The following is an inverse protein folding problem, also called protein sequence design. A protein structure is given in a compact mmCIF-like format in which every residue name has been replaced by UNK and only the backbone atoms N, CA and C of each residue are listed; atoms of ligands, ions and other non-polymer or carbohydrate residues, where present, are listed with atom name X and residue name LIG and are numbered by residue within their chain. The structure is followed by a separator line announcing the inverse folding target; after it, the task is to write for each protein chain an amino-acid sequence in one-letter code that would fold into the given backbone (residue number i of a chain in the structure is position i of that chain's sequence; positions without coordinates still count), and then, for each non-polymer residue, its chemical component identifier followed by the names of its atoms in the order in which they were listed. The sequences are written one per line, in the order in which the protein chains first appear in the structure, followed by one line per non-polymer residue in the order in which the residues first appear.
data_IF_942790613513
#
_entry.id   IF_942790613513
#
_cell.length_a   1.000
_cell.length_b   1.000
_cell.length_c   1.000
_cell.angle_alpha   90.00
_cell.angle_beta   90.00
_cell.angle_gamma   90.00
#
_symmetry.space_group_name_H-M   'P 1'
#
loop_
_entity.id
_entity.type
_entity.pdbx_description
1 polymer ?
#
# COMPACT_ATOMS: atom_id res chain seq x y z
N UNK A 1 -55.49 -46.66 37.71
CA UNK A 1 -56.35 -45.43 37.24
C UNK A 1 -55.27 -44.63 36.43
N UNK A 2 -54.71 -45.56 35.22
CA UNK A 2 -53.44 -44.99 34.12
C UNK A 2 -54.44 -44.16 33.77
N UNK A 3 -54.40 -42.86 33.22
CA UNK A 3 -55.01 -42.08 31.95
C UNK A 3 -54.40 -42.16 31.03
N UNK A 4 -54.78 -42.82 29.64
CA UNK A 4 -54.06 -42.76 28.09
C UNK A 4 -54.65 -41.50 27.64
N UNK A 5 -53.29 -40.43 27.76
CA UNK A 5 -53.40 -39.41 26.78
C UNK A 5 -53.38 -39.83 25.61
N UNK A 6 -54.18 -39.53 24.26
CA UNK A 6 -54.56 -39.81 23.48
C UNK A 6 -53.44 -38.81 22.69
N UNK A 7 -52.25 -38.80 21.92
CA UNK A 7 -51.28 -38.08 21.33
C UNK A 7 -52.75 -37.48 20.31
N UNK A 8 -52.49 -36.06 21.05
CA UNK A 8 -53.03 -34.85 19.99
C UNK A 8 -52.91 -35.61 18.49
N UNK A 9 -53.43 -35.71 17.51
CA UNK A 9 -53.10 -35.69 15.80
C UNK A 9 -52.80 -34.79 15.59
N UNK A 10 -51.77 -34.55 15.12
CA UNK A 10 -51.27 -33.33 14.31
C UNK A 10 -51.32 -32.93 13.22
N UNK A 11 -52.83 -32.26 12.94
CA UNK A 11 -53.53 -31.69 11.56
C UNK A 11 -52.16 -30.92 10.83
N UNK A 12 -52.71 -32.07 9.42
CA UNK A 12 -51.93 -31.29 8.16
C UNK A 12 -51.06 -29.97 8.51
N UNK A 13 -52.38 -29.40 8.68
CA UNK A 13 -52.48 -27.67 9.05
C UNK A 13 -51.30 -27.33 9.63
N UNK A 14 -51.29 -27.82 11.42
CA UNK A 14 -50.22 -27.72 11.78
C UNK A 14 -48.81 -27.36 11.61
N UNK A 15 -48.80 -28.94 10.81
CA UNK A 15 -47.37 -29.09 9.68
C UNK A 15 -46.26 -28.40 9.26
N UNK A 16 -47.50 -27.84 8.23
CA UNK A 16 -47.04 -26.97 7.08
C UNK A 16 -46.85 -25.76 7.34
N UNK A 17 -48.11 -25.28 8.37
CA UNK A 17 -47.41 -23.91 9.56
C UNK A 17 -45.99 -23.85 10.24
N UNK A 18 -45.80 -24.86 10.79
CA UNK A 18 -44.47 -25.03 11.92
C UNK A 18 -43.50 -25.11 10.44
N UNK A 19 -43.49 -26.02 9.16
CA UNK A 19 -42.30 -25.47 8.04
C UNK A 19 -42.45 -24.58 7.43
N UNK A 20 -43.48 -23.54 6.96
CA UNK A 20 -43.40 -22.40 6.86
C UNK A 20 -42.40 -21.53 7.54
N UNK A 21 -42.69 -21.52 9.00
CA UNK A 21 -42.57 -20.69 10.08
C UNK A 21 -40.56 -21.26 9.91
N UNK A 22 -40.31 -22.36 10.00
CA UNK A 22 -39.24 -22.90 9.69
C UNK A 22 -38.41 -22.45 8.64
N UNK A 23 -38.76 -22.24 7.56
CA UNK A 23 -38.04 -21.58 6.66
C UNK A 23 -38.25 -20.24 6.67
N UNK A 24 -38.91 -19.69 7.13
CA UNK A 24 -39.25 -18.08 7.32
C UNK A 24 -37.73 -17.85 8.20
N UNK A 25 -37.79 -18.77 9.53
CA UNK A 25 -36.77 -18.66 10.14
C UNK A 25 -34.76 -18.54 9.46
N UNK A 26 -35.47 -19.76 8.75
CA UNK A 26 -34.23 -20.24 8.22
C UNK A 26 -33.54 -19.20 7.01
N UNK A 27 -34.45 -18.41 6.51
CA UNK A 27 -34.09 -17.37 5.67
C UNK A 27 -33.90 -16.23 6.92
N UNK A 28 -34.09 -15.67 7.15
CA UNK A 28 -33.56 -14.86 8.43
C UNK A 28 -32.35 -14.82 8.85
N UNK A 29 -32.42 -16.06 9.82
CA UNK A 29 -30.77 -16.57 9.73
C UNK A 29 -29.73 -16.26 8.77
N UNK A 30 -30.07 -17.24 7.53
CA UNK A 30 -29.13 -16.66 6.21
C UNK A 30 -28.78 -15.43 5.87
N UNK A 31 -29.70 -14.40 6.09
CA UNK A 31 -29.47 -13.36 5.68
C UNK A 31 -29.07 -12.42 6.75
N UNK A 32 -28.86 -12.64 8.32
CA UNK A 32 -27.99 -12.40 8.85
C UNK A 32 -27.04 -12.43 8.72
N UNK A 33 -26.25 -14.23 8.56
CA UNK A 33 -25.58 -14.85 7.98
C UNK A 33 -24.55 -14.18 7.20
N UNK A 34 -25.39 -13.59 6.03
CA UNK A 34 -24.23 -12.88 4.64
C UNK A 34 -24.33 -11.32 5.26
N UNK A 35 -25.07 -10.90 6.12
CA UNK A 35 -24.70 -9.62 6.27
C UNK A 35 -23.46 -9.46 7.13
N UNK A 36 -23.49 -10.41 8.40
CA UNK A 36 -22.31 -10.14 8.74
C UNK A 36 -21.02 -10.67 8.20
N UNK A 37 -20.94 -11.56 7.15
CA UNK A 37 -19.98 -12.10 6.19
C UNK A 37 -19.40 -10.99 5.33
N UNK A 38 -20.64 -10.03 4.71
CA UNK A 38 -20.26 -8.88 3.80
C UNK A 38 -19.66 -7.45 4.38
N UNK A 39 -20.52 -7.68 5.88
CA UNK A 39 -19.54 -6.29 7.10
C UNK A 39 -18.22 -6.65 7.19
N UNK A 40 -18.19 -7.66 7.64
CA UNK A 40 -16.63 -8.28 7.97
C UNK A 40 -15.49 -8.60 6.77
N UNK A 41 -16.15 -8.51 5.57
CA UNK A 41 -15.32 -8.27 4.16
C UNK A 41 -14.91 -7.02 3.55
N UNK A 42 -16.14 -5.90 4.02
CA UNK A 42 -15.90 -4.58 4.01
C UNK A 42 -14.84 -3.83 5.17
N UNK A 43 -14.74 -4.50 6.08
CA UNK A 43 -14.17 -3.91 7.25
C UNK A 43 -12.69 -4.46 7.14
N UNK A 44 -12.50 -5.60 6.44
CA UNK A 44 -11.08 -6.27 6.62
C UNK A 44 -10.80 -5.68 5.16
N UNK A 45 -11.49 -5.32 3.83
CA UNK A 45 -11.15 -4.25 2.20
C UNK A 45 -10.58 -2.69 3.10
N UNK A 46 -10.92 -2.25 4.22
CA UNK A 46 -10.77 -0.97 4.60
C UNK A 46 -9.74 -0.71 5.12
N UNK A 47 -9.05 -2.40 6.03
CA UNK A 47 -8.13 -1.98 6.69
C UNK A 47 -6.88 -2.75 5.64
N UNK A 48 -7.31 -3.32 4.71
CA UNK A 48 -6.11 -3.43 3.86
C UNK A 48 -5.83 -2.06 2.87
N UNK A 49 -6.55 -1.56 2.41
CA UNK A 49 -6.62 0.03 2.25
C UNK A 49 -6.05 1.01 2.82
N UNK A 50 -6.35 1.20 4.56
CA UNK A 50 -5.31 1.91 4.98
C UNK A 50 -4.24 1.44 5.47
N UNK A 51 -3.81 0.07 5.64
CA UNK A 51 -2.57 0.05 5.31
C UNK A 51 -1.44 0.18 4.10
N UNK A 52 -2.33 0.01 3.13
CA UNK A 52 -1.50 0.36 1.79
C UNK A 52 -1.38 2.50 1.99
N UNK A 53 -2.30 2.88 1.88
CA UNK A 53 -2.05 4.31 2.51
C UNK A 53 -1.10 4.50 3.77
N UNK A 54 -0.87 4.25 4.99
CA UNK A 54 -0.34 4.08 5.91
C UNK A 54 1.07 4.05 5.34
N UNK A 55 1.48 3.11 4.52
CA UNK A 55 2.90 2.42 3.94
C UNK A 55 3.07 3.45 3.23
N UNK A 56 2.67 3.55 2.31
CA UNK A 56 2.99 4.48 1.12
C UNK A 56 3.36 6.01 1.78
N UNK A 57 2.50 6.48 2.64
CA UNK A 57 2.79 7.55 3.22
C UNK A 57 3.71 7.51 4.34
N UNK A 58 4.41 6.64 4.97
CA UNK A 58 4.92 6.17 5.22
C UNK A 58 7.12 6.16 4.76
N UNK A 59 6.44 5.78 3.61
CA UNK A 59 8.00 5.93 2.90
C UNK A 59 7.95 7.13 2.37
N UNK A 60 6.79 8.21 2.17
CA UNK A 60 7.08 9.45 1.76
C UNK A 60 8.17 10.05 2.68
N UNK A 61 7.50 10.05 3.91
CA UNK A 61 7.99 10.67 4.99
C UNK A 61 9.66 10.53 4.83
N UNK A 62 9.82 9.16 4.97
CA UNK A 62 11.30 9.23 4.69
C UNK A 62 12.03 9.72 3.73
N UNK A 63 11.15 9.65 2.48
CA UNK A 63 11.95 10.28 1.43
C UNK A 63 12.03 11.99 1.32
N UNK A 64 10.86 12.36 1.97
CA UNK A 64 11.21 14.01 2.39
C UNK A 64 11.71 14.54 3.34
N UNK A 65 12.79 13.51 4.10
CA UNK A 65 13.81 13.50 4.91
C UNK A 65 14.93 14.05 3.58
N UNK A 66 15.13 12.73 3.25
CA UNK A 66 16.12 12.96 1.74
C UNK A 66 15.85 14.16 1.07
N UNK A 67 14.89 14.60 0.16
CA UNK A 67 14.66 15.49 -0.23
C UNK A 67 15.15 17.44 0.28
N UNK A 68 14.93 17.50 1.72
CA UNK A 68 14.77 18.18 2.51
C UNK A 68 16.47 18.36 2.61
N UNK A 69 16.99 17.08 3.47
CA UNK A 69 18.49 17.04 2.83
C UNK A 69 19.57 17.76 1.75
N UNK A 70 18.73 17.03 0.89
CA UNK A 70 19.28 17.42 -0.72
C UNK A 70 19.47 18.86 -1.13
N UNK A 71 18.16 19.58 -0.51
CA UNK A 71 17.80 20.83 -1.01
C UNK A 71 18.61 22.12 -0.03
N UNK A 72 18.77 21.69 1.48
CA UNK A 72 19.57 22.34 1.86
C UNK A 72 21.16 22.44 1.79
N UNK A 73 21.81 21.35 1.10
CA UNK A 73 23.05 20.97 0.32
C UNK A 73 22.83 21.78 -1.31
N UNK A 74 21.74 22.21 -1.80
CA UNK A 74 21.73 22.60 -3.21
C UNK A 74 21.54 24.01 -2.53
N UNK A 75 20.85 24.57 -1.92
CA UNK A 75 20.82 25.59 -1.19
C UNK A 75 22.29 26.37 -0.69
N UNK A 76 23.32 25.47 -0.01
CA UNK A 76 24.42 25.94 0.51
C UNK A 76 25.14 26.00 -0.66
N UNK A 77 25.73 25.06 -2.10
CA UNK A 77 26.56 25.26 -2.58
C UNK A 77 26.36 24.98 -3.76
N UNK A 78 25.35 25.37 -4.13
CA UNK A 78 24.78 25.46 -5.75
C UNK A 78 24.77 24.18 -6.28
N UNK A 79 25.34 23.14 -5.84
CA UNK A 79 25.47 22.17 -6.41
C UNK A 79 25.04 20.68 -5.84
N UNK A 80 24.49 19.69 -5.97
CA UNK A 80 23.95 18.70 -5.26
C UNK A 80 25.66 17.68 -5.07
N UNK A 81 25.58 17.19 -3.86
CA UNK A 81 26.96 16.48 -3.39
C UNK A 81 26.88 15.01 -3.95
N UNK A 82 28.53 14.26 -4.39
CA UNK A 82 27.88 13.22 -4.92
C UNK A 82 28.07 12.08 -3.67
N UNK A 83 27.88 12.34 -2.52
CA UNK A 83 27.80 11.76 -1.51
C UNK A 83 26.68 11.25 -0.79
N UNK A 84 25.79 10.76 -0.48
CA UNK A 84 24.48 10.67 0.49
C UNK A 84 24.44 11.47 1.99
N UNK A 85 23.83 12.85 2.00
CA UNK A 85 23.58 13.08 3.39
C UNK A 85 23.34 12.02 4.48
N UNK A 86 24.10 12.28 5.39
CA UNK A 86 23.76 11.59 6.85
C UNK A 86 22.48 11.65 7.71
N UNK A 87 21.19 10.86 7.21
CA UNK A 87 20.35 11.15 8.22
C UNK A 87 20.20 11.04 9.59
N UNK A 88 19.65 12.06 10.15
CA UNK A 88 19.88 12.16 11.47
C UNK A 88 19.36 10.94 12.72
N UNK A 89 20.21 10.95 13.44
CA UNK A 89 20.53 10.00 14.32
C UNK A 89 20.71 8.75 14.30
N UNK A 90 20.55 7.74 14.34
CA UNK A 90 21.46 6.49 14.61
C UNK A 90 21.63 5.50 13.20
N UNK A 91 20.43 6.21 13.15
CA UNK A 91 19.34 5.23 10.98
C UNK A 91 20.37 4.98 10.24
N UNK A 92 21.62 4.45 10.26
CA UNK A 92 22.47 3.55 9.48
C UNK A 92 21.57 2.61 8.51
N UNK A 93 20.12 2.48 9.24
CA UNK A 93 19.49 1.24 8.57
C UNK A 93 19.31 2.02 7.17
N UNK A 94 18.12 3.27 7.76
CA UNK A 94 17.94 3.99 6.46
C UNK A 94 18.84 4.08 5.53
N UNK A 95 19.92 3.96 5.93
CA UNK A 95 20.81 4.43 3.88
C UNK A 95 20.56 2.73 3.28
N UNK A 96 20.79 2.03 4.16
CA UNK A 96 20.99 0.95 3.53
C UNK A 96 19.47 0.22 2.51
N UNK A 97 18.26 1.34 3.19
CA UNK A 97 16.98 0.55 2.27
C UNK A 97 17.05 1.92 1.01
N UNK A 98 17.93 2.21 0.66
CA UNK A 98 17.77 3.42 -0.27
C UNK A 98 19.14 3.34 -1.24
N UNK A 99 18.98 3.38 -2.76
CA UNK A 99 20.00 3.30 -3.79
C UNK A 99 20.21 4.94 -4.02
N UNK A 100 21.40 5.50 -4.07
CA UNK A 100 21.64 6.29 -4.79
C UNK A 100 22.10 6.12 -6.18
N UNK A 101 21.88 7.14 -6.93
CA UNK A 101 22.22 7.47 -8.66
C UNK A 101 23.76 8.20 -8.42
N UNK A 102 25.03 7.70 -8.62
CA UNK A 102 26.19 8.39 -8.65
C UNK A 102 25.95 9.04 -10.04
N UNK A 103 25.47 8.47 -11.25
CA UNK A 103 25.12 9.13 -12.42
C UNK A 103 24.68 10.60 -12.88
N UNK A 104 23.86 10.72 -11.61
CA UNK A 104 22.41 11.73 -12.00
C UNK A 104 23.46 13.09 -12.95
N UNK A 105 24.18 13.79 -12.74
CA UNK A 105 25.07 14.67 -13.14
C UNK A 105 24.68 14.67 -14.65
N UNK A 106 25.68 13.30 -14.80
CA UNK A 106 25.58 12.88 -16.47
C UNK A 106 24.19 12.89 -17.23
N UNK A 107 23.80 12.00 -16.40
CA UNK A 107 21.53 12.09 -17.31
C UNK A 107 21.14 13.14 -16.87
N UNK A 108 21.34 14.47 -16.02
CA UNK A 108 20.61 15.66 -15.67
C UNK A 108 21.26 16.54 -17.20
N UNK A 109 22.32 16.33 -17.20
CA UNK A 109 23.46 17.16 -18.48
C UNK A 109 22.77 16.95 -19.59
N UNK A 110 22.09 15.26 -20.26
CA UNK A 110 21.78 14.98 -21.25
C UNK A 110 20.33 14.83 -21.22
N UNK A 111 19.98 14.73 -19.86
CA UNK A 111 18.27 15.04 -20.53
C UNK A 111 17.58 15.64 -19.67
N UNK A 112 18.12 16.16 -18.70
CA UNK A 112 17.06 17.77 -18.45
C UNK A 112 16.72 17.31 -16.77
N UNK A 113 16.39 15.84 -16.91
CA UNK A 113 16.11 15.28 -14.97
C UNK A 113 17.15 13.95 -15.22
N UNK A 114 16.80 13.84 -13.52
CA UNK A 114 17.44 12.27 -13.18
C UNK A 114 17.28 12.43 -12.03
N UNK A 115 17.19 11.01 -11.83
CA UNK A 115 17.11 10.51 -10.07
C UNK A 115 17.81 10.56 -9.10
N UNK A 116 17.62 11.02 -8.30
CA UNK A 116 18.56 11.10 -7.58
C UNK A 116 18.67 10.00 -6.37
N UNK A 117 17.53 9.49 -5.63
CA UNK A 117 17.73 8.17 -4.84
C UNK A 117 16.48 7.86 -5.06
N UNK A 118 15.91 6.52 -4.54
CA UNK A 118 15.07 5.41 -4.95
C UNK A 118 15.30 4.55 -3.71
N UNK A 119 14.20 3.94 -3.28
CA UNK A 119 13.75 2.96 -2.22
C UNK A 119 14.66 1.44 -3.10
N UNK A 120 15.46 0.73 -2.49
CA UNK A 120 16.09 -0.54 -2.72
C UNK A 120 14.70 -1.68 -2.88
N UNK A 121 13.75 -2.03 -2.29
CA UNK A 121 12.53 -2.41 -2.65
C UNK A 121 11.45 -1.69 -2.66
N UNK A 122 10.67 -2.50 -3.81
CA UNK A 122 9.23 -1.99 -4.08
C UNK A 122 8.30 -2.21 -2.58
N UNK A 123 7.73 -1.20 -2.46
CA UNK A 123 6.75 -1.32 -1.29
C UNK A 123 5.76 -2.22 -1.79
N UNK A 124 5.40 -3.35 -0.81
CA UNK A 124 3.98 -4.51 -1.11
C UNK A 124 2.94 -4.32 -1.14
N UNK A 125 2.44 -3.65 -1.38
CA UNK A 125 0.50 -3.05 -1.19
C UNK A 125 -0.32 -4.15 -1.58
N UNK A 126 -1.68 -4.31 -1.08
CA UNK A 126 -2.47 -5.52 -0.69
C UNK A 126 -3.09 -4.92 -2.11
N UNK A 127 -3.74 -3.96 -2.02
CA UNK A 127 -4.66 -3.44 -2.90
C UNK A 127 -4.55 -2.59 -3.93
N UNK A 128 -3.39 -1.79 -4.04
CA UNK A 128 -2.73 -1.28 -5.01
C UNK A 128 -1.65 -2.02 -5.47
N UNK A 129 -0.86 -1.23 -6.60
CA UNK A 129 0.04 -1.35 -7.28
C UNK A 129 1.20 -1.29 -6.57
N UNK A 130 1.94 -2.33 -6.29
CA UNK A 130 3.42 -2.33 -6.00
C UNK A 130 3.79 -0.57 -6.73
N UNK A 131 5.15 -0.30 -5.91
CA UNK A 131 5.85 1.12 -6.25
C UNK A 131 6.94 1.37 -5.35
N UNK A 132 7.19 2.63 -5.48
CA UNK A 132 8.22 3.11 -4.75
C UNK A 132 8.43 4.60 -5.50
N UNK A 133 8.70 5.32 -4.15
CA UNK A 133 9.24 6.62 -4.14
C UNK A 133 10.25 6.74 -4.83
N UNK A 134 10.43 7.73 -5.94
CA UNK A 134 11.69 8.10 -5.88
C UNK A 134 11.95 9.74 -6.30
N UNK A 135 13.07 10.09 -5.74
CA UNK A 135 13.33 11.24 -5.47
C UNK A 135 13.93 11.94 -6.75
N UNK A 136 13.48 12.86 -7.78
CA UNK A 136 13.63 13.69 -8.73
C UNK A 136 14.32 14.93 -8.62
N UNK A 137 15.15 15.37 -9.78
CA UNK A 137 15.94 16.26 -10.00
C UNK A 137 15.78 16.71 -10.97
N UNK A 138 14.90 17.67 -11.50
CA UNK A 138 14.83 18.53 -12.67
C UNK A 138 15.96 19.71 -13.59
N UNK A 139 16.75 19.91 -12.64
CA UNK A 139 18.04 20.84 -13.34
C UNK A 139 17.63 22.28 -11.81
N UNK A 140 16.21 22.27 -11.18
CA UNK A 140 15.53 23.46 -10.65
C UNK A 140 15.02 23.16 -9.10
N UNK A 141 14.12 21.69 -9.25
CA UNK A 141 13.71 21.38 -7.76
C UNK A 141 13.77 20.36 -7.96
N UNK A 142 13.36 19.68 -6.33
CA UNK A 142 13.32 18.50 -6.12
C UNK A 142 12.17 17.86 -5.66
N UNK A 143 12.03 16.66 -6.40
CA UNK A 143 10.55 16.37 -6.64
C UNK A 143 10.23 14.95 -6.12
N UNK A 144 9.20 14.41 -5.55
CA UNK A 144 9.46 13.39 -5.02
C UNK A 144 8.25 12.34 -6.17
N UNK A 145 8.25 11.61 -6.48
CA UNK A 145 7.29 11.01 -7.21
C UNK A 145 7.21 9.44 -6.73
N UNK A 146 5.66 9.30 -6.57
CA UNK A 146 5.49 7.86 -6.43
C UNK A 146 5.53 6.96 -8.28
N UNK A 147 6.24 6.14 -7.75
CA UNK A 147 6.02 5.42 -9.44
C UNK A 147 6.00 3.68 -9.13
N UNK A 148 4.67 3.24 -9.95
CA UNK A 148 4.41 1.78 -9.77
C UNK A 148 5.87 1.32 -9.90
N UNK A 149 5.91 -0.46 -9.78
CA UNK A 149 7.08 -0.89 -10.31
C UNK A 149 7.43 -1.09 -11.98
N UNK A 150 6.18 -1.32 -12.40
CA UNK A 150 6.44 -1.32 -14.57
C UNK A 150 6.90 -0.19 -14.80
N UNK A 151 6.35 1.34 -14.39
CA UNK A 151 6.93 2.49 -14.87
C UNK A 151 8.06 2.73 -14.51
N UNK A 152 8.39 1.95 -12.96
CA UNK A 152 9.72 2.27 -12.49
C UNK A 152 10.94 1.38 -13.70
N UNK A 153 10.70 0.37 -13.75
CA UNK A 153 11.37 -0.27 -14.62
C UNK A 153 11.44 -0.01 -16.02
N UNK A 154 10.22 0.34 -16.38
CA UNK A 154 10.62 1.03 -18.04
C UNK A 154 11.41 2.77 -17.94
N UNK A 155 11.02 3.64 -16.87
CA UNK A 155 11.96 4.83 -16.83
C UNK A 155 13.19 4.71 -15.80
N UNK A 156 13.48 3.87 -15.45
CA UNK A 156 14.99 3.66 -14.27
C UNK A 156 16.11 3.86 -15.48
N UNK A 157 16.45 3.67 -16.85
CA UNK A 157 17.21 4.03 -17.50
C UNK A 157 17.22 5.15 -17.57
N UNK A 158 16.30 5.37 -18.41
CA UNK A 158 15.57 6.57 -19.02
C UNK A 158 16.37 7.87 -17.47
N UNK A 159 16.37 7.40 -16.09
CA UNK A 159 16.52 8.25 -15.14
C UNK A 159 17.91 7.76 -14.54
N UNK A 160 18.84 7.45 -15.47
CA UNK A 160 20.07 7.06 -15.25
C UNK A 160 19.97 6.21 -13.66
N UNK A 161 19.32 5.47 -13.49
CA UNK A 161 19.20 4.66 -12.30
C UNK A 161 19.82 2.94 -13.07
N UNK A 162 20.71 2.16 -12.45
CA UNK A 162 20.52 0.73 -12.74
C UNK A 162 19.62 0.28 -12.03
N UNK A 163 18.78 -0.18 -12.89
CA UNK A 163 18.18 -1.56 -12.17
C UNK A 163 18.39 -3.12 -12.12
N UNK A 164 18.69 -3.61 -11.22
CA UNK A 164 19.35 -4.65 -11.17
C UNK A 164 17.56 -5.40 -11.01
N UNK A 165 17.80 -6.10 -12.23
CA UNK A 165 16.16 -6.89 -12.39
C UNK A 165 17.06 -8.40 -12.20
N UNK A 166 16.08 -8.51 -10.58
CA UNK A 166 16.42 -10.25 -10.29
C UNK A 166 15.01 -11.33 -11.08
#
# INVERSE_FOLDING_TARGET
MTSTTLPAQETPAARQAAARAANERRRRVWRNVAFFFVTLFLILLLSLYNRDEQEVQADRRRMEFWRESFQKLLDAAQELPLQLPTPPGDSAALRDDYIYNMMYQQVLRVRGKAALCYRTQAAQLALRRDGRHVLIFNGRALEIVWMNEDEFAEQAEVLGMYFHGK
#
